data_IF_440061890127
#
_entry.id   IF_440061890127
#
_cell.length_a   1.000
_cell.length_b   1.000
_cell.length_c   1.000
_cell.angle_alpha   90.00
_cell.angle_beta   90.00
_cell.angle_gamma   90.00
#
_symmetry.space_group_name_H-M   'P 1'
#
loop_
_entity.id
_entity.type
_entity.pdbx_description
1 polymer ?
#
# COMPACT_ATOMS: atom_id res chain seq x y z
N UNK A 1 15.28 17.73 -2.33
CA UNK A 1 14.01 17.74 -0.95
C UNK A 1 14.42 17.12 0.56
N UNK A 2 14.98 16.14 0.29
CA UNK A 2 15.08 15.43 1.43
C UNK A 2 16.02 16.49 2.69
N UNK A 3 17.12 17.35 2.37
CA UNK A 3 17.79 18.37 3.07
C UNK A 3 17.02 19.46 3.00
N UNK A 4 15.74 19.86 2.35
CA UNK A 4 15.02 20.96 2.87
C UNK A 4 14.00 20.30 4.02
N UNK A 5 13.61 18.81 3.70
CA UNK A 5 12.54 18.48 4.60
C UNK A 5 13.16 17.86 6.20
N UNK A 6 14.53 17.53 6.13
CA UNK A 6 15.33 17.30 7.17
C UNK A 6 15.24 18.91 8.39
N UNK A 7 15.73 19.76 7.36
CA UNK A 7 16.14 21.66 8.14
C UNK A 7 14.76 21.83 8.69
N UNK A 8 13.50 21.22 7.91
CA UNK A 8 11.55 21.55 8.19
C UNK A 8 11.30 21.07 9.30
N UNK A 9 11.76 20.07 9.18
CA UNK A 9 10.94 18.75 10.20
C UNK A 9 12.05 19.19 11.40
N UNK A 10 13.46 19.29 11.93
CA UNK A 10 14.01 19.36 12.52
C UNK A 10 13.84 20.96 13.39
N UNK A 11 13.38 21.96 12.53
CA UNK A 11 12.90 23.50 13.59
C UNK A 11 11.44 22.68 13.97
N UNK A 12 10.67 22.02 13.15
CA UNK A 12 9.39 21.32 13.72
C UNK A 12 9.48 20.77 15.33
N UNK A 13 10.63 20.31 15.72
CA UNK A 13 10.48 19.55 16.77
C UNK A 13 10.08 17.72 16.35
N UNK A 14 10.01 17.76 15.03
CA UNK A 14 10.16 16.29 14.46
C UNK A 14 11.42 15.89 14.04
N UNK A 15 11.36 14.47 14.43
CA UNK A 15 12.40 13.67 14.45
C UNK A 15 12.40 12.86 12.64
N UNK A 16 13.48 12.77 12.07
CA UNK A 16 13.94 12.69 11.18
C UNK A 16 15.12 10.91 11.13
N UNK A 17 14.48 9.95 10.42
CA UNK A 17 15.91 8.82 10.15
C UNK A 17 15.85 8.53 9.03
N UNK A 18 16.76 8.07 8.16
CA UNK A 18 16.83 7.66 6.98
C UNK A 18 15.74 6.24 7.17
N UNK A 19 15.35 6.02 5.72
CA UNK A 19 14.65 4.86 5.38
C UNK A 19 15.45 3.75 4.99
N UNK A 20 14.68 2.80 4.90
CA UNK A 20 15.07 0.98 4.87
C UNK A 20 14.10 1.11 3.67
N UNK A 21 15.11 0.93 2.64
CA UNK A 21 14.41 0.77 1.29
C UNK A 21 15.10 -1.03 0.69
N UNK A 22 14.23 -1.90 -0.45
CA UNK A 22 14.65 -2.87 -0.21
C UNK A 22 15.39 -3.11 -1.85
N UNK A 23 16.36 -2.38 -1.65
CA UNK A 23 17.33 -2.46 -2.56
C UNK A 23 18.52 -2.48 -2.32
N UNK A 24 19.28 -3.23 -3.64
CA UNK A 24 20.57 -3.73 -3.36
C UNK A 24 21.61 -2.91 -3.19
N UNK A 25 22.21 -2.40 -2.33
CA UNK A 25 23.68 -1.34 -2.42
C UNK A 25 25.15 -2.36 -2.24
N UNK A 26 25.03 -3.84 -2.19
CA UNK A 26 26.04 -4.45 -2.88
C UNK A 26 25.76 -5.64 -3.83
N UNK A 27 26.79 -6.07 -4.32
CA UNK A 27 26.41 -7.27 -5.20
C UNK A 27 26.28 -8.43 -4.35
N UNK A 28 25.21 -9.23 -5.01
CA UNK A 28 25.04 -10.73 -3.74
C UNK A 28 24.97 -11.76 -4.74
N UNK A 29 24.69 -11.61 -6.18
CA UNK A 29 24.99 -12.91 -6.99
C UNK A 29 25.15 -12.44 -8.89
N UNK A 30 25.16 -12.71 -9.66
CA UNK A 30 25.51 -12.31 -10.93
C UNK A 30 24.08 -11.85 -11.69
N UNK A 31 22.49 -12.30 -11.56
CA UNK A 31 21.51 -11.68 -11.71
C UNK A 31 21.10 -10.83 -11.40
N UNK A 32 21.57 -10.04 -10.61
CA UNK A 32 20.89 -8.77 -10.15
C UNK A 32 21.86 -7.58 -9.59
N UNK A 33 21.74 -6.63 -10.27
CA UNK A 33 22.74 -5.45 -10.09
C UNK A 33 22.21 -4.73 -8.91
N UNK A 34 23.34 -4.00 -8.62
CA UNK A 34 23.16 -2.88 -7.29
C UNK A 34 22.38 -2.09 -8.05
N UNK A 35 21.78 -1.35 -7.05
CA UNK A 35 21.26 0.04 -7.50
C UNK A 35 21.94 1.28 -7.52
N UNK A 36 21.46 1.81 -8.71
CA UNK A 36 22.48 3.20 -9.54
C UNK A 36 21.44 4.43 -9.18
N UNK A 37 20.86 4.86 -8.14
CA UNK A 37 19.89 5.63 -8.30
C UNK A 37 19.13 6.44 -9.19
N UNK A 38 18.62 5.42 -10.33
CA UNK A 38 18.04 5.83 -11.31
C UNK A 38 16.74 6.91 -11.14
N UNK A 39 16.05 6.78 -10.09
CA UNK A 39 14.98 6.81 -9.86
C UNK A 39 13.70 6.29 -10.69
N UNK A 40 13.67 5.30 -11.15
CA UNK A 40 12.74 4.43 -12.49
C UNK A 40 12.25 3.82 -10.85
N UNK A 41 11.97 3.37 -9.99
CA UNK A 41 11.59 2.56 -9.54
C UNK A 41 10.38 1.81 -9.62
N UNK A 42 9.13 3.18 -10.14
CA UNK A 42 7.53 2.82 -10.61
C UNK A 42 7.55 1.88 -11.91
N UNK A 43 8.69 2.36 -12.66
CA UNK A 43 8.36 1.62 -13.95
C UNK A 43 9.28 0.17 -13.84
N UNK A 44 9.52 -0.55 -13.29
CA UNK A 44 10.55 -1.70 -13.04
C UNK A 44 11.99 -1.34 -13.20
N UNK A 45 12.67 -2.16 -12.85
CA UNK A 45 14.36 -1.91 -12.25
C UNK A 45 15.24 -2.94 -13.04
N UNK A 46 15.31 -1.93 -13.92
CA UNK A 46 16.31 -2.81 -15.43
C UNK A 46 17.60 -3.99 -14.69
N UNK A 47 17.78 -3.58 -13.74
CA UNK A 47 19.03 -4.20 -13.00
C UNK A 47 18.73 -5.08 -11.93
N UNK A 48 17.68 -5.75 -11.55
CA UNK A 48 16.88 -6.14 -11.17
C UNK A 48 17.63 -5.79 -9.36
N UNK A 49 17.72 -4.54 -9.07
CA UNK A 49 18.33 -4.41 -7.82
C UNK A 49 17.69 -3.59 -7.10
N UNK A 50 16.16 -3.67 -6.82
CA UNK A 50 14.76 -3.87 -5.92
C UNK A 50 14.34 -5.04 -6.19
N UNK A 51 13.57 -4.92 -4.33
CA UNK A 51 12.94 -6.70 -4.51
C UNK A 51 11.53 -6.65 -5.33
N UNK A 52 11.96 -7.78 -5.86
CA UNK A 52 10.09 -8.19 -6.30
C UNK A 52 10.27 -9.80 -6.43
N UNK A 53 8.93 -10.42 -5.79
CA UNK A 53 8.96 -11.70 -6.24
C UNK A 53 9.23 -12.18 -7.26
N UNK A 54 8.87 -11.71 -8.62
CA UNK A 54 9.63 -12.45 -9.54
C UNK A 54 11.19 -12.59 -9.07
N UNK A 55 11.87 -11.49 -9.57
CA UNK A 55 13.08 -11.30 -9.52
C UNK A 55 14.36 -12.29 -8.66
N UNK A 56 12.94 -11.79 -7.43
CA UNK A 56 14.48 -12.43 -5.71
C UNK A 56 13.98 -13.50 -5.48
N UNK A 57 12.50 -14.34 -6.30
CA UNK A 57 11.95 -15.89 -6.22
C UNK A 57 11.39 -16.56 -6.99
N UNK A 58 10.66 -16.16 -7.86
CA UNK A 58 10.07 -16.88 -8.99
C UNK A 58 11.29 -17.59 -9.63
N UNK A 59 11.91 -16.83 -10.22
CA UNK A 59 13.32 -16.67 -11.37
C UNK A 59 14.34 -17.53 -10.73
N UNK A 60 15.15 -17.55 -9.87
CA UNK A 60 16.09 -17.96 -9.27
C UNK A 60 15.13 -19.32 -8.79
N UNK A 61 14.37 -20.07 -8.30
CA UNK A 61 13.71 -21.06 -7.95
C UNK A 61 13.59 -21.94 -9.67
N UNK A 62 12.92 -21.21 -10.44
CA UNK A 62 12.98 -22.13 -11.96
C UNK A 62 14.25 -22.34 -12.09
N UNK A 63 15.39 -21.28 -12.00
CA UNK A 63 16.75 -21.72 -12.75
C UNK A 63 17.46 -22.56 -12.14
N UNK A 64 17.34 -22.59 -10.76
CA UNK A 64 17.68 -24.08 -9.57
C UNK A 64 17.04 -25.45 -9.59
N UNK A 65 16.54 -25.59 -10.99
CA UNK A 65 16.14 -27.00 -11.42
C UNK A 65 14.68 -27.49 -10.35
N UNK A 66 14.78 -26.67 -9.62
CA UNK A 66 13.09 -26.67 -8.47
C UNK A 66 12.03 -27.49 -9.22
N UNK A 67 10.94 -28.28 -9.09
CA UNK A 67 9.53 -28.23 -9.27
C UNK A 67 8.95 -27.58 -8.99
N UNK A 68 8.67 -26.35 -9.99
CA UNK A 68 7.79 -24.96 -9.79
C UNK A 68 6.89 -24.78 -11.20
N UNK A 69 5.71 -25.20 -11.12
CA UNK A 69 4.74 -24.78 -12.17
C UNK A 69 4.12 -23.50 -11.88
N UNK A 70 4.22 -22.40 -12.86
CA UNK A 70 3.86 -21.28 -13.12
C UNK A 70 2.56 -21.04 -13.59
N UNK A 71 1.21 -20.76 -13.29
CA UNK A 71 0.19 -21.08 -14.58
C UNK A 71 0.05 -19.34 -14.12
N UNK A 72 0.45 -18.62 -15.15
CA UNK A 72 -0.35 -17.05 -15.59
C UNK A 72 -1.65 -17.22 -16.00
N UNK A 73 -1.84 -15.75 -15.79
CA UNK A 73 -3.48 -15.66 -16.28
C UNK A 73 -4.72 -16.51 -15.27
N UNK A 74 -4.49 -17.04 -14.41
CA UNK A 74 -5.40 -17.86 -13.84
C UNK A 74 -5.93 -17.11 -12.38
N UNK A 75 -7.29 -17.53 -12.39
CA UNK A 75 -7.69 -16.77 -11.07
C UNK A 75 -8.35 -17.48 -10.71
N UNK A 76 -7.77 -18.23 -9.46
CA UNK A 76 -8.26 -18.70 -8.48
C UNK A 76 -9.54 -18.00 -7.82
N UNK A 77 -11.00 -19.33 -8.05
CA UNK A 77 -12.05 -19.00 -7.48
C UNK A 77 -12.48 -19.73 -6.38
N UNK A 78 -11.82 -20.65 -5.90
CA UNK A 78 -13.07 -21.35 -4.58
C UNK A 78 -11.01 -22.65 -4.52
N UNK A 79 -10.90 -22.54 -3.10
CA UNK A 79 -10.39 -24.27 -2.29
C UNK A 79 -11.63 -25.07 -2.45
N UNK A 80 -11.41 -26.01 -3.04
CA UNK A 80 -11.66 -27.61 -3.37
C UNK A 80 -11.86 -28.18 -1.80
N UNK A 81 -12.48 -28.95 -1.25
CA UNK A 81 -12.46 -29.80 -0.71
C UNK A 81 -13.45 -31.30 -0.68
N UNK A 82 -12.90 -32.39 -0.16
CA UNK A 82 -13.51 -33.29 0.13
C UNK A 82 -15.09 -33.14 1.03
N UNK A 83 -15.23 -34.32 1.25
CA UNK A 83 -16.48 -35.06 2.25
C UNK A 83 -16.38 -34.86 3.59
N UNK A 84 -14.96 -34.73 4.11
CA UNK A 84 -14.22 -34.82 5.67
C UNK A 84 -14.40 -33.19 5.54
N UNK A 85 -14.03 -32.71 4.46
CA UNK A 85 -14.07 -30.82 4.20
C UNK A 85 -12.98 -30.46 4.61
N UNK A 86 -11.52 -31.17 4.80
CA UNK A 86 -10.32 -31.14 4.37
C UNK A 86 -9.99 -30.59 2.28
N UNK A 87 -9.00 -30.02 3.31
CA UNK A 87 -8.65 -28.75 1.23
C UNK A 87 -8.05 -30.70 0.58
N UNK A 88 -8.39 -30.12 -1.16
CA UNK A 88 -8.25 -31.23 -1.95
C UNK A 88 -7.38 -30.55 -2.96
N UNK A 89 -7.22 -29.11 -3.01
CA UNK A 89 -6.70 -28.20 -4.36
C UNK A 89 -7.35 -26.71 -4.25
N UNK A 90 -7.51 -26.54 -5.51
CA UNK A 90 -8.34 -25.08 -6.06
C UNK A 90 -9.07 -25.46 -6.98
N UNK A 91 -10.32 -24.42 -7.30
CA UNK A 91 -10.69 -24.35 -8.63
C UNK A 91 -10.14 -23.28 -9.28
N UNK A 92 -9.74 -22.95 -10.52
CA UNK A 92 -9.62 -21.42 -10.98
C UNK A 92 -10.12 -21.10 -12.60
N UNK A 93 -10.04 -20.02 -13.16
CA UNK A 93 -10.42 -19.67 -13.71
C UNK A 93 -8.96 -19.28 -14.80
N UNK A 94 -8.95 -19.65 -15.88
CA UNK A 94 -8.18 -19.24 -17.00
C UNK A 94 -8.56 -18.50 -17.78
N UNK A 95 -8.63 -17.22 -17.83
CA UNK A 95 -8.34 -15.96 -18.28
C UNK A 95 -8.79 -15.60 -19.64
N UNK A 96 -7.70 -16.19 -20.45
CA UNK A 96 -7.71 -16.32 -21.44
C UNK A 96 -8.69 -17.62 -22.33
N UNK A 97 -8.60 -18.52 -21.56
CA UNK A 97 -9.79 -19.46 -22.61
C UNK A 97 -11.43 -19.32 -22.03
N UNK A 98 -11.44 -18.20 -20.50
CA UNK A 98 -12.32 -18.05 -20.12
C UNK A 98 -13.47 -19.74 -19.36
N UNK A 99 -12.25 -20.30 -19.10
CA UNK A 99 -12.70 -22.04 -18.64
C UNK A 99 -12.43 -21.66 -17.51
N UNK A 100 -13.56 -23.03 -16.67
CA UNK A 100 -12.61 -23.68 -15.53
C UNK A 100 -11.83 -24.33 -15.07
N UNK A 101 -10.17 -24.69 -14.40
CA UNK A 101 -10.31 -26.02 -14.28
C UNK A 101 -9.99 -26.19 -12.70
N UNK A 102 -9.55 -27.38 -12.53
CA UNK A 102 -9.46 -27.48 -11.15
C UNK A 102 -7.70 -28.47 -10.74
N UNK A 103 -7.03 -27.66 -9.77
CA UNK A 103 -5.53 -28.99 -9.35
C UNK A 103 -5.41 -29.11 -8.29
N UNK A 104 -4.90 -30.11 -7.91
CA UNK A 104 -5.02 -30.69 -6.83
C UNK A 104 -4.03 -30.27 -6.11
N UNK A 105 -4.11 -30.57 -4.76
CA UNK A 105 -2.57 -30.03 -3.89
C UNK A 105 -3.36 -30.39 -2.64
N UNK A 106 -1.82 -30.88 -1.73
CA UNK A 106 -2.46 -31.90 -0.79
C UNK A 106 -2.38 -30.66 0.27
N UNK A 107 -1.55 -29.46 -0.15
CA UNK A 107 -1.55 -27.62 1.23
C UNK A 107 -1.86 -26.95 0.23
N UNK A 108 -2.86 -26.00 0.62
CA UNK A 108 -3.21 -25.14 -0.07
C UNK A 108 -2.64 -23.97 0.63
N UNK A 109 -1.87 -22.66 0.07
CA UNK A 109 -1.42 -21.99 0.80
C UNK A 109 -2.46 -20.44 -0.32
N UNK A 110 -2.96 -19.52 0.53
CA UNK A 110 -3.30 -18.01 0.16
C UNK A 110 -2.59 -17.05 0.68
N UNK A 111 -2.19 -16.36 -0.76
CA UNK A 111 -1.33 -15.08 -0.29
C UNK A 111 -1.53 -14.69 -1.39
N UNK A 112 -3.30 -14.30 -2.07
CA UNK A 112 -3.84 -13.25 -2.70
C UNK A 112 -3.41 -12.29 -2.03
N UNK A 113 -3.74 -11.54 -1.16
CA UNK A 113 -3.83 -9.99 -0.53
C UNK A 113 -5.37 -10.41 0.75
N UNK A 114 -4.98 -9.62 1.59
CA UNK A 114 -5.87 -9.49 2.48
C UNK A 114 -7.76 -9.78 1.82
N UNK A 115 -7.83 -9.33 1.45
CA UNK A 115 -9.34 -9.17 0.58
C UNK A 115 -10.05 -10.20 -0.16
N UNK A 116 -8.46 -10.71 -0.94
CA UNK A 116 -8.61 -11.75 -2.25
C UNK A 116 -8.90 -12.91 -1.52
N UNK A 117 -7.78 -13.29 -0.78
CA UNK A 117 -7.56 -14.58 0.25
C UNK A 117 -9.07 -14.76 0.86
N UNK A 118 -9.73 -13.84 1.31
CA UNK A 118 -10.95 -13.34 1.95
C UNK A 118 -12.13 -14.17 0.84
N UNK A 119 -11.95 -13.21 -0.02
CA UNK A 119 -13.24 -13.72 -1.22
C UNK A 119 -12.87 -15.09 -1.64
N UNK A 120 -11.98 -15.62 -1.44
CA UNK A 120 -11.77 -16.86 -2.41
C UNK A 120 -12.12 -18.15 -0.86
N UNK A 121 -12.12 -17.78 0.05
CA UNK A 121 -12.45 -18.26 1.77
C UNK A 121 -14.20 -18.42 1.37
N UNK A 122 -14.73 -16.91 1.21
CA UNK A 122 -15.72 -16.95 1.84
C UNK A 122 -16.58 -17.97 0.09
N UNK A 123 -16.29 -17.77 -1.05
CA UNK A 123 -16.83 -18.19 -2.29
C UNK A 123 -16.81 -19.97 -2.07
N UNK A 124 -16.07 -20.54 -1.31
CA UNK A 124 -15.49 -21.84 -1.27
C UNK A 124 -16.61 -22.46 -0.42
N UNK A 125 -17.49 -22.50 -0.46
CA UNK A 125 -18.62 -23.20 0.05
C UNK A 125 -19.11 -24.52 -0.19
N UNK A 126 -19.04 -25.64 0.72
CA UNK A 126 -19.57 -26.97 0.47
C UNK A 126 -20.77 -27.40 1.61
N UNK A 127 -21.25 -28.49 2.04
CA UNK A 127 -21.77 -29.33 2.87
C UNK A 127 -21.41 -28.98 4.66
N UNK A 128 -19.93 -28.93 4.65
CA UNK A 128 -18.97 -28.92 5.47
C UNK A 128 -18.79 -27.39 5.95
N UNK A 129 -18.69 -26.85 4.72
CA UNK A 129 -18.61 -25.18 5.13
C UNK A 129 -19.20 -24.23 4.31
N UNK A 130 -20.29 -24.04 4.94
CA UNK A 130 -22.08 -23.64 4.01
C UNK A 130 -22.00 -22.28 4.21
N UNK A 131 -20.90 -21.92 5.55
CA UNK A 131 -20.81 -19.86 5.37
C UNK A 131 -18.90 -19.52 4.51
N UNK A 132 -18.76 -20.58 3.77
CA UNK A 132 -17.42 -20.33 3.04
C UNK A 132 -16.47 -21.11 4.08
N UNK A 133 -15.01 -21.58 3.39
CA UNK A 133 -14.25 -22.42 4.09
C UNK A 133 -13.43 -21.94 5.78
N UNK A 134 -13.61 -22.27 6.53
CA UNK A 134 -12.78 -21.95 7.70
C UNK A 134 -13.47 -20.26 8.29
N UNK A 135 -15.00 -20.29 7.99
CA UNK A 135 -15.69 -19.29 8.50
C UNK A 135 -16.66 -19.86 9.70
N UNK A 136 -16.23 -21.09 10.50
CA UNK A 136 -17.28 -21.34 11.54
C UNK A 136 -17.07 -20.13 12.58
N UNK A 137 -16.62 -19.25 12.76
CA UNK A 137 -16.72 -18.33 13.96
C UNK A 137 -16.95 -16.57 13.36
N UNK A 138 -17.52 -17.00 11.91
CA UNK A 138 -18.25 -15.74 11.15
C UNK A 138 -17.34 -14.72 11.05
N UNK A 139 -15.86 -14.77 11.30
CA UNK A 139 -14.76 -13.97 11.51
C UNK A 139 -13.79 -13.34 9.76
N UNK A 140 -14.25 -14.24 8.61
CA UNK A 140 -13.53 -13.78 7.60
C UNK A 140 -14.18 -12.45 7.20
N UNK A 141 -13.26 -11.60 6.43
CA UNK A 141 -13.79 -10.57 6.07
C UNK A 141 -14.09 -9.55 7.63
N UNK A 142 -14.15 -9.61 8.48
CA UNK A 142 -14.44 -9.00 9.80
C UNK A 142 -13.09 -8.47 9.84
N UNK A 143 -13.30 -6.83 10.83
CA UNK A 143 -11.72 -6.35 11.39
C UNK A 143 -10.51 -5.96 10.04
N UNK A 144 -11.28 -5.91 8.93
CA UNK A 144 -10.97 -5.19 7.62
C UNK A 144 -10.36 -3.91 8.55
N UNK A 145 -8.97 -3.96 7.87
CA UNK A 145 -8.57 -2.25 8.38
C UNK A 145 -7.68 -1.69 6.99
N UNK A 146 -7.14 -0.58 7.18
CA UNK A 146 -6.39 0.36 6.33
C UNK A 146 -5.54 0.89 7.05
N UNK A 147 -4.24 1.67 6.69
CA UNK A 147 -3.78 2.76 6.67
C UNK A 147 -4.46 4.12 6.68
N UNK A 148 -4.51 4.81 7.45
CA UNK A 148 -4.84 6.02 7.85
C UNK A 148 -4.09 6.87 6.80
N UNK A 149 -4.60 8.10 5.90
CA UNK A 149 -3.39 8.89 5.16
C UNK A 149 -4.28 10.46 4.75
N UNK A 150 -3.09 11.40 4.54
CA UNK A 150 -3.03 12.10 4.75
C UNK A 150 -1.78 12.79 3.46
N UNK A 151 -2.29 13.64 3.04
CA UNK A 151 -0.89 14.32 1.93
C UNK A 151 -1.01 16.01 2.36
N UNK A 152 0.34 16.83 2.14
CA UNK A 152 0.18 17.76 1.33
C UNK A 152 0.93 18.19 0.18
N UNK A 153 1.03 18.93 -0.66
CA UNK A 153 1.84 19.59 -1.43
C UNK A 153 2.68 20.80 -0.96
N UNK A 154 3.54 20.82 -1.62
CA UNK A 154 4.48 22.21 -1.58
C UNK A 154 5.39 22.78 -2.29
N UNK A 155 5.51 23.82 -2.46
CA UNK A 155 6.69 24.82 -3.81
C UNK A 155 7.22 25.11 -2.96
N UNK A 156 8.41 24.85 -3.49
CA UNK A 156 10.30 25.23 -2.65
C UNK A 156 10.52 26.43 -4.04
N UNK A 157 10.52 27.49 -3.80
CA UNK A 157 10.93 28.27 -4.72
C UNK A 157 11.97 28.21 -4.90
N UNK A 158 13.43 27.82 -3.53
CA UNK A 158 15.14 27.64 -3.65
C UNK A 158 15.32 26.61 -4.71
N UNK A 159 14.29 25.74 -5.07
CA UNK A 159 14.57 25.05 -6.75
C UNK A 159 14.48 25.62 -7.47
N UNK A 160 13.86 26.79 -7.84
CA UNK A 160 13.76 27.24 -9.16
C UNK A 160 15.13 27.89 -9.72
N UNK A 161 14.52 27.22 -11.45
CA UNK A 161 15.75 27.01 -12.09
C UNK A 161 17.44 26.09 -11.73
N UNK A 162 16.76 25.43 -10.81
CA UNK A 162 18.59 24.53 -10.23
C UNK A 162 18.02 23.60 -11.65
N UNK A 163 19.71 23.52 -11.80
CA UNK A 163 20.03 22.12 -12.77
C UNK A 163 19.59 20.88 -12.93
N UNK A 164 19.00 20.46 -13.61
CA UNK A 164 18.49 18.67 -13.18
C UNK A 164 19.71 17.80 -13.00
N UNK A 165 19.76 17.05 -12.47
CA UNK A 165 20.51 15.97 -12.40
C UNK A 165 19.56 14.50 -11.24
N UNK A 166 20.33 13.51 -11.65
CA UNK A 166 19.57 12.54 -11.43
C UNK A 166 20.14 11.74 -9.96
N UNK A 167 19.87 12.64 -8.99
CA UNK A 167 20.65 12.20 -7.43
C UNK A 167 20.18 11.61 -6.20
N UNK A 168 18.82 11.84 -6.47
CA UNK A 168 17.59 11.55 -5.42
C UNK A 168 17.54 10.23 -5.05
N UNK A 169 17.97 9.17 -5.59
CA UNK A 169 18.30 7.74 -5.32
C UNK A 169 16.42 7.22 -5.90
N UNK A 170 16.27 6.43 -4.69
CA UNK A 170 14.99 5.61 -4.95
C UNK A 170 13.63 6.55 -4.81
N UNK A 171 13.18 6.77 -6.13
CA UNK A 171 12.11 7.27 -5.52
C UNK A 171 11.86 8.82 -5.21
N UNK A 172 12.82 9.46 -3.85
CA UNK A 172 12.81 10.38 -3.22
C UNK A 172 12.37 10.07 -2.00
N UNK A 173 12.40 9.22 -1.34
CA UNK A 173 12.03 8.42 0.00
C UNK A 173 13.38 7.92 0.48
N UNK A 174 14.07 8.65 0.66
CA UNK A 174 15.32 8.14 1.37
C UNK A 174 15.12 8.13 2.77
N UNK A 175 14.29 9.49 3.43
CA UNK A 175 14.03 9.75 5.32
C UNK A 175 12.44 9.57 5.04
N UNK A 176 12.41 9.54 6.79
CA UNK A 176 10.75 9.82 6.98
C UNK A 176 11.16 10.12 7.97
N UNK A 177 9.87 9.94 8.81
CA UNK A 177 9.99 10.36 10.44
C UNK A 177 8.16 9.40 11.03
N UNK A 178 9.26 9.02 12.07
CA UNK A 178 8.36 8.08 13.03
C UNK A 178 7.63 8.68 13.43
N UNK A 179 6.47 9.04 13.60
CA UNK A 179 5.89 9.62 14.78
C UNK A 179 5.27 8.71 15.94
N UNK A 180 5.39 7.54 15.70
CA UNK A 180 4.94 6.81 16.69
C UNK A 180 5.61 6.54 18.05
N UNK A 181 6.85 6.78 17.94
CA UNK A 181 8.15 7.08 18.61
C UNK A 181 7.84 7.79 19.86
N UNK A 182 6.40 8.98 20.24
CA UNK A 182 6.54 10.02 20.82
C UNK A 182 5.20 10.60 20.98
N UNK A 183 3.90 9.16 20.43
CA UNK A 183 2.51 9.52 20.11
C UNK A 183 1.66 9.32 22.08
N UNK A 184 2.35 9.17 22.78
CA UNK A 184 1.67 9.12 24.71
C UNK A 184 1.14 10.63 24.98
N UNK A 185 1.62 11.49 24.01
CA UNK A 185 0.88 13.09 24.43
C UNK A 185 0.01 13.59 23.16
N UNK A 186 -0.53 12.18 22.29
CA UNK A 186 -1.28 12.45 21.61
C UNK A 186 -3.03 12.08 21.89
N UNK A 187 -3.87 12.71 21.63
CA UNK A 187 -5.36 12.89 21.77
C UNK A 187 -5.91 11.37 20.94
N UNK A 188 -5.01 10.87 20.37
CA UNK A 188 -5.55 10.10 19.41
C UNK A 188 -4.55 8.29 19.86
N UNK A 189 -5.27 7.09 19.68
CA UNK A 189 -4.34 5.73 19.58
C UNK A 189 -3.64 5.91 18.18
N UNK A 190 -2.57 4.93 18.90
CA UNK A 190 -1.61 4.64 18.02
C UNK A 190 -1.19 5.60 17.04
N UNK A 191 0.40 5.68 16.26
CA UNK A 191 0.52 6.50 15.64
C UNK A 191 0.45 6.84 14.15
N UNK A 192 1.63 7.74 13.46
CA UNK A 192 1.76 7.37 12.15
C UNK A 192 3.53 7.39 11.71
N UNK A 193 3.81 7.73 10.57
CA UNK A 193 4.75 8.06 9.98
C UNK A 193 4.77 9.16 9.00
N UNK A 194 5.93 9.59 8.65
CA UNK A 194 5.77 11.00 7.78
C UNK A 194 7.04 10.45 6.39
N UNK A 195 6.46 10.09 5.58
CA UNK A 195 6.57 9.91 3.93
C UNK A 195 7.23 11.31 3.14
N UNK A 196 8.10 11.23 2.43
CA UNK A 196 8.55 12.44 2.02
C UNK A 196 8.89 12.10 0.11
N UNK A 197 8.20 12.94 -0.81
CA UNK A 197 8.04 12.34 -1.78
C UNK A 197 8.65 13.63 -2.83
N UNK A 198 9.71 13.72 -3.38
CA UNK A 198 10.12 14.52 -4.47
C UNK A 198 11.04 13.83 -5.13
N UNK A 199 11.77 14.99 -5.72
CA UNK A 199 12.93 14.56 -6.82
C UNK A 199 12.45 14.67 -7.70
N UNK A 200 13.34 14.64 -8.79
CA UNK A 200 13.40 14.43 -10.31
C UNK A 200 13.31 12.99 -10.89
N UNK A 201 11.84 12.63 -10.72
CA UNK A 201 11.09 11.58 -11.36
C UNK A 201 10.96 12.13 -12.91
N UNK A 202 10.99 11.42 -13.81
CA UNK A 202 10.64 11.07 -15.04
C UNK A 202 9.89 12.42 -15.48
N UNK A 203 10.33 13.30 -16.57
CA UNK A 203 9.44 14.65 -16.74
C UNK A 203 8.00 13.86 -17.23
N UNK A 204 7.28 14.31 -16.64
CA UNK A 204 5.75 13.96 -16.97
C UNK A 204 4.74 15.63 -17.02
N UNK A 205 3.90 15.16 -17.87
CA UNK A 205 2.60 16.56 -18.04
C UNK A 205 2.63 16.48 -16.54
N UNK A 206 2.51 17.75 -15.86
CA UNK A 206 2.21 17.49 -14.13
C UNK A 206 2.79 16.77 -13.15
N UNK A 207 4.37 16.89 -13.29
CA UNK A 207 5.16 16.30 -12.59
C UNK A 207 5.31 16.92 -11.07
N UNK A 208 4.41 16.42 -10.34
CA UNK A 208 3.77 17.05 -9.06
C UNK A 208 2.63 18.19 -9.19
N UNK A 209 2.41 18.90 -10.39
CA UNK A 209 1.75 20.25 -10.49
C UNK A 209 1.06 19.41 -11.61
N UNK A 210 -0.64 19.46 -11.79
CA UNK A 210 -1.09 19.67 -12.89
C UNK A 210 -1.33 20.97 -13.24
N UNK A 211 -0.99 21.44 -14.40
CA UNK A 211 -1.35 22.77 -14.82
C UNK A 211 -2.33 23.75 -14.58
N UNK A 212 -3.47 23.57 -14.18
CA UNK A 212 -4.36 24.11 -13.57
C UNK A 212 -4.12 24.02 -12.07
N UNK A 213 -3.31 23.42 -11.29
CA UNK A 213 -2.72 23.57 -9.86
C UNK A 213 -2.05 24.82 -9.93
N UNK A 214 -0.90 24.67 -10.74
CA UNK A 214 -0.22 25.44 -10.91
C UNK A 214 -0.38 27.25 -11.34
N UNK A 215 -1.75 26.75 -12.55
CA UNK A 215 -2.06 27.95 -12.41
C UNK A 215 -2.93 28.79 -11.84
N UNK A 216 -3.58 27.67 -11.08
CA UNK A 216 -4.21 28.65 -9.96
C UNK A 216 -3.48 29.26 -8.24
N UNK A 217 -2.47 28.50 -8.54
CA UNK A 217 -1.07 28.77 -7.39
C UNK A 217 -0.62 29.62 -7.55
N UNK A 218 0.12 30.53 -9.24
CA UNK A 218 0.67 31.65 -9.45
C UNK A 218 -0.64 32.64 -10.09
N UNK A 219 -1.66 32.92 -9.91
CA UNK A 219 -2.86 33.41 -10.23
C UNK A 219 -2.26 33.84 -11.87
N UNK A 220 -1.52 33.07 -12.90
CA UNK A 220 -0.99 33.09 -14.18
C UNK A 220 -2.47 32.02 -14.93
N UNK A 221 -2.70 32.68 -15.85
CA UNK A 221 -3.65 31.96 -17.06
C UNK A 221 -3.15 31.11 -17.86
N UNK A 222 -1.66 31.19 -17.98
CA UNK A 222 -0.64 30.93 -19.12
C UNK A 222 0.53 29.65 -18.69
N UNK A 223 0.58 29.66 -17.43
CA UNK A 223 1.59 28.53 -17.38
C UNK A 223 1.48 26.71 -17.52
N UNK A 224 2.02 26.35 -18.35
CA UNK A 224 1.71 24.99 -18.97
C UNK A 224 1.43 25.09 -20.45
N UNK A 225 1.31 26.11 -20.88
CA UNK A 225 0.71 26.67 -22.04
C UNK A 225 1.37 25.59 -23.07
N UNK A 226 1.65 25.80 -24.37
CA UNK A 226 1.38 25.19 -25.19
C UNK A 226 3.64 25.31 -26.21
N UNK A 227 4.10 24.52 -26.58
CA UNK A 227 5.63 25.41 -27.61
C UNK A 227 6.60 25.49 -26.53
N UNK A 228 7.26 26.64 -26.51
CA UNK A 228 8.66 26.83 -25.89
C UNK A 228 7.92 27.46 -24.41
N UNK A 229 6.92 27.73 -24.37
CA UNK A 229 6.41 28.48 -22.71
C UNK A 229 6.09 27.22 -22.16
N UNK A 230 5.87 26.15 -22.38
CA UNK A 230 5.56 24.98 -21.84
C UNK A 230 6.81 24.71 -21.71
N UNK A 231 8.07 24.30 -22.47
CA UNK A 231 9.25 23.57 -21.98
C UNK A 231 10.05 24.96 -21.39
N UNK A 232 9.89 26.00 -21.56
CA UNK A 232 10.69 26.86 -20.60
C UNK A 232 9.94 27.07 -19.19
N UNK A 233 8.94 26.89 -18.78
CA UNK A 233 8.30 26.62 -17.49
C UNK A 233 8.66 24.86 -16.75
N UNK A 234 8.46 23.71 -17.77
CA UNK A 234 9.10 22.85 -17.74
C UNK A 234 10.41 22.59 -16.94
N UNK A 235 11.22 23.69 -17.50
CA UNK A 235 12.85 23.77 -17.15
C UNK A 235 12.77 24.28 -15.72
N UNK A 236 11.89 25.53 -15.77
CA UNK A 236 12.01 26.34 -14.55
C UNK A 236 11.82 25.98 -13.46
N UNK A 237 10.61 25.01 -13.26
CA UNK A 237 10.01 24.31 -12.36
C UNK A 237 10.11 23.16 -12.36
N UNK A 238 11.08 22.24 -12.85
CA UNK A 238 10.55 20.98 -12.50
C UNK A 238 11.77 20.91 -11.41
N UNK A 239 11.43 19.86 -10.46
CA UNK A 239 11.58 19.19 -8.91
C UNK A 239 11.45 20.44 -8.14
N UNK A 240 10.63 21.82 -8.29
CA UNK A 240 10.55 22.56 -7.40
C UNK A 240 9.24 22.06 -6.70
N UNK A 241 8.77 20.88 -6.34
CA UNK A 241 7.80 20.51 -5.12
C UNK A 241 8.26 19.51 -4.62
N UNK A 242 7.71 19.28 -3.49
CA UNK A 242 8.14 18.51 -2.80
C UNK A 242 6.18 18.04 -2.23
N UNK A 243 6.46 16.82 -1.96
CA UNK A 243 5.17 15.97 -1.17
C UNK A 243 5.88 15.55 -0.19
N UNK A 244 4.48 15.69 1.13
CA UNK A 244 4.66 14.93 2.57
C UNK A 244 3.27 13.95 2.61
N UNK A 245 3.32 13.36 2.70
CA UNK A 245 2.34 11.96 2.86
C UNK A 245 2.40 11.24 4.67
N UNK A 246 1.19 11.55 5.30
CA UNK A 246 1.55 10.51 6.49
C UNK A 246 0.97 8.98 5.85
N UNK A 247 0.91 8.57 7.00
CA UNK A 247 0.24 6.95 6.95
C UNK A 247 0.26 6.59 8.59
N UNK A 248 -0.72 5.79 8.76
CA UNK A 248 -1.14 5.80 10.07
C UNK A 248 -1.78 4.74 10.29
N UNK A 249 -1.47 4.17 11.70
CA UNK A 249 -2.32 3.06 12.07
C UNK A 249 -3.72 3.35 12.53
N UNK A 250 -4.93 2.65 11.75
CA UNK A 250 -5.93 2.64 12.22
C UNK A 250 -6.34 1.29 13.15
N UNK A 251 -7.25 1.63 14.00
CA UNK A 251 -7.78 0.89 15.16
C UNK A 251 -8.48 -0.21 14.63
N UNK A 252 -8.35 -1.58 14.72
CA UNK A 252 -9.23 -2.89 13.63
C UNK A 252 -10.89 -2.77 14.28
N UNK A 253 -11.55 -2.53 13.65
CA UNK A 253 -13.07 -2.72 14.36
C UNK A 253 -14.09 -3.77 13.23
N UNK A 254 -14.82 -4.51 13.73
CA UNK A 254 -15.40 -5.63 13.78
C UNK A 254 -16.48 -5.33 12.59
N UNK A 255 -16.64 -3.70 12.81
CA UNK A 255 -17.97 -3.35 12.21
C UNK A 255 -16.94 -2.98 10.93
N UNK A 256 -16.23 -2.74 10.48
CA UNK A 256 -15.73 -2.80 9.59
C UNK A 256 -14.84 -4.11 8.61
N UNK A 257 -15.86 -4.47 7.65
CA UNK A 257 -15.82 -5.42 6.51
C UNK A 257 -15.77 -5.74 5.30
N UNK A 258 -15.73 -6.82 4.80
CA UNK A 258 -15.70 -7.32 3.77
C UNK A 258 -16.16 -8.95 3.51
N UNK A 259 -17.41 -8.52 2.77
CA UNK A 259 -18.17 -9.77 2.59
C UNK A 259 -18.58 -10.28 1.00
N UNK A 260 -19.70 -11.25 0.72
CA UNK A 260 -19.60 -11.53 -0.61
C UNK A 260 -20.70 -10.66 -0.84
N UNK A 261 -20.81 -9.98 -2.15
CA UNK A 261 -21.95 -9.10 -2.84
C UNK A 261 -23.07 -10.28 -3.49
N UNK A 262 -24.36 -10.49 -2.56
CA UNK A 262 -24.94 -11.61 -3.55
C UNK A 262 -25.48 -11.02 -4.69
N UNK A 263 -25.14 -10.08 -5.48
CA UNK A 263 -26.33 -9.85 -6.41
C UNK A 263 -25.59 -9.24 -7.72
N UNK A 264 -24.11 -9.07 -7.33
CA UNK A 264 -23.11 -8.54 -8.12
C UNK A 264 -21.30 -10.06 -8.50
N UNK A 265 -21.30 -10.29 -9.08
CA UNK A 265 -19.97 -10.69 -10.26
C UNK A 265 -19.00 -10.11 -10.65
N UNK A 266 -18.11 -10.94 -10.73
CA UNK A 266 -17.21 -10.01 -11.98
C UNK A 266 -17.28 -10.85 -13.60
N UNK A 267 -16.38 -10.22 -14.48
CA UNK A 267 -16.89 -10.58 -15.89
C UNK A 267 -16.22 -11.83 -15.84
N UNK A 268 -16.07 -12.83 -15.05
CA UNK A 268 -15.54 -13.92 -14.83
C UNK A 268 -16.57 -14.86 -14.37
N UNK A 269 -17.93 -14.52 -14.29
CA UNK A 269 -19.09 -15.12 -13.19
C UNK A 269 -18.82 -15.42 -11.88
N UNK A 270 -17.67 -14.87 -11.06
CA UNK A 270 -16.74 -14.75 -9.57
C UNK A 270 -17.87 -13.61 -8.80
N UNK A 271 -18.18 -14.56 -7.94
CA UNK A 271 -18.65 -13.46 -6.49
C UNK A 271 -17.75 -12.50 -6.34
N UNK A 272 -17.98 -11.04 -6.14
CA UNK A 272 -17.36 -10.33 -5.93
C UNK A 272 -17.26 -9.38 -4.50
N UNK A 273 -16.52 -8.77 -3.54
CA UNK A 273 -16.67 -8.18 -2.37
C UNK A 273 -17.49 -6.78 -2.47
N UNK A 274 -18.54 -6.76 -1.36
CA UNK A 274 -18.61 -5.48 -1.25
C UNK A 274 -18.40 -4.66 0.25
N UNK A 275 -17.48 -3.67 0.63
CA UNK A 275 -17.58 -3.01 1.43
C UNK A 275 -18.08 -2.39 2.92
N UNK A 276 -18.33 -2.52 3.80
CA UNK A 276 -18.77 -1.78 4.87
C UNK A 276 -17.69 -1.33 6.06
N UNK A 277 -17.11 -0.22 5.46
CA UNK A 277 -15.75 0.64 5.97
C UNK A 277 -15.65 1.99 6.70
N UNK A 278 -15.28 2.45 7.77
CA UNK A 278 -15.88 3.79 8.11
C UNK A 278 -14.94 4.37 9.01
N UNK A 279 -14.12 5.38 9.25
CA UNK A 279 -12.70 6.18 9.92
C UNK A 279 -13.76 6.20 11.39
N UNK A 280 -13.01 5.94 12.60
CA UNK A 280 -13.66 6.86 13.95
C UNK A 280 -12.97 7.99 13.88
N UNK A 281 -13.59 8.71 14.75
CA UNK A 281 -12.97 9.99 15.43
C UNK A 281 -11.17 10.13 16.23
N UNK A 282 -11.17 8.56 16.30
CA UNK A 282 -9.83 8.18 16.21
C UNK A 282 -8.91 8.59 15.28
N UNK A 283 -8.96 8.51 13.72
CA UNK A 283 -8.76 8.49 12.62
C UNK A 283 -8.85 9.92 12.27
N UNK A 284 -9.68 10.64 12.36
CA UNK A 284 -9.85 12.09 12.19
C UNK A 284 -9.30 12.74 12.71
N UNK A 285 -8.76 12.68 14.13
CA UNK A 285 -7.37 13.15 14.94
C UNK A 285 -6.95 13.03 14.22
N UNK A 286 -5.89 11.88 14.30
CA UNK A 286 -4.85 11.76 13.33
C UNK A 286 -4.59 12.26 12.52
N UNK A 287 -5.60 12.81 11.70
CA UNK A 287 -5.41 13.22 10.32
C UNK A 287 -5.38 14.71 9.88
N UNK A 288 -6.29 15.51 11.54
CA UNK A 288 -5.37 16.47 11.98
C UNK A 288 -4.27 16.94 12.10
N UNK A 289 -3.88 16.47 13.24
CA UNK A 289 -2.18 16.73 13.55
C UNK A 289 -1.87 16.26 12.34
N UNK A 290 -1.94 15.28 11.35
CA UNK A 290 -1.03 15.31 10.14
C UNK A 290 -0.54 16.39 9.77
N UNK A 291 -1.77 16.96 9.16
CA UNK A 291 -2.13 18.27 8.33
C UNK A 291 -1.72 19.26 9.16
N UNK A 292 -1.50 19.69 10.46
CA UNK A 292 -0.78 20.37 10.90
C UNK A 292 0.44 20.46 11.44
N UNK A 293 1.17 19.02 11.35
CA UNK A 293 2.29 18.78 11.62
C UNK A 293 2.91 19.12 9.72
N UNK A 294 2.55 18.56 9.01
CA UNK A 294 2.71 19.20 7.28
C UNK A 294 2.90 20.78 7.21
N UNK A 295 2.27 21.30 7.35
CA UNK A 295 2.01 22.67 7.32
C UNK A 295 3.37 23.44 8.17
N UNK A 296 3.36 22.87 9.20
CA UNK A 296 4.59 23.66 10.46
C UNK A 296 5.90 23.05 9.61
N UNK A 297 6.32 22.45 9.14
CA UNK A 297 6.98 21.60 8.53
C UNK A 297 7.68 22.32 7.52
N UNK A 298 6.47 22.13 6.21
CA UNK A 298 6.43 23.02 4.92
C UNK A 298 7.04 24.10 5.27
N UNK A 299 6.16 25.18 6.21
CA UNK A 299 6.40 26.46 6.27
C UNK A 299 8.49 26.75 6.87
N UNK A 300 8.84 25.59 8.01
CA UNK A 300 9.89 25.96 8.73
C UNK A 300 11.19 25.31 7.75
N UNK A 301 10.75 24.70 6.57
CA UNK A 301 11.72 24.68 4.97
C UNK A 301 11.85 25.09 4.39
N UNK A 302 11.07 26.54 4.48
CA UNK A 302 10.48 27.79 3.62
C UNK A 302 10.09 26.96 2.28
N UNK A 303 9.02 26.16 2.31
CA UNK A 303 8.25 26.10 1.30
C UNK A 303 6.80 26.58 1.21
N UNK A 304 6.24 26.31 0.24
CA UNK A 304 4.81 27.23 0.37
C UNK A 304 3.26 25.95 -0.16
N UNK A 305 2.47 25.75 0.48
CA UNK A 305 1.58 24.72 0.64
C UNK A 305 1.10 25.50 -0.86
N UNK A 306 0.90 24.22 -1.26
CA UNK A 306 -0.30 24.20 -3.20
C UNK A 306 -1.51 24.76 -2.56
N UNK A 307 -1.99 24.47 -1.63
CA UNK A 307 -3.61 24.23 -1.34
C UNK A 307 -3.76 24.16 -0.22
N UNK A 308 -4.55 25.18 0.14
CA UNK A 308 -4.71 24.94 1.94
C UNK A 308 -5.09 23.96 2.80
N UNK A 309 -5.10 24.17 3.87
CA UNK A 309 -5.18 23.00 4.79
C UNK A 309 -6.40 22.52 5.36
N UNK A 310 -6.94 21.55 4.56
CA UNK A 310 -8.38 20.82 5.07
C UNK A 310 -9.06 20.80 6.11
N UNK A 311 -10.23 21.57 5.83
CA UNK A 311 -11.08 21.60 7.65
C UNK A 311 -11.51 19.98 7.84
N UNK A 312 -12.41 20.67 9.19
CA UNK A 312 -13.32 19.35 9.52
C UNK A 312 -13.45 18.88 8.78
N UNK A 313 -15.01 19.79 8.03
CA UNK A 313 -15.88 19.25 6.78
C UNK A 313 -14.95 18.24 5.70
N UNK A 314 -14.17 18.01 5.56
CA UNK A 314 -13.56 17.53 4.78
C UNK A 314 -12.11 16.24 5.42
N UNK A 315 -13.13 16.18 6.78
CA UNK A 315 -12.11 15.27 7.98
C UNK A 315 -10.63 15.21 8.15
N UNK A 316 -10.60 16.47 7.73
CA UNK A 316 -8.69 17.15 7.71
C UNK A 316 -7.99 16.61 6.64
N UNK A 317 -8.52 16.20 5.26
CA UNK A 317 -8.67 15.56 4.50
C UNK A 317 -7.82 14.23 4.42
N UNK A 318 -8.43 13.22 5.59
CA UNK A 318 -8.23 11.83 5.54
C UNK A 318 -8.77 10.97 4.54
N UNK A 319 -7.98 10.28 3.59
CA UNK A 319 -8.00 9.50 2.62
C UNK A 319 -8.95 8.86 2.74
N UNK A 320 -10.04 8.89 1.47
CA UNK A 320 -11.42 6.96 1.75
C UNK A 320 -10.43 6.20 2.33
N UNK A 321 -11.48 5.16 2.95
CA UNK A 321 -11.07 3.85 3.05
C UNK A 321 -10.53 3.28 1.85
N UNK A 322 -9.63 2.41 2.02
CA UNK A 322 -9.56 1.50 0.50
C UNK A 322 -7.94 2.33 0.07
N UNK A 323 -8.12 3.46 0.51
CA UNK A 323 -7.28 4.45 -0.66
C UNK A 323 -5.93 3.90 -0.52
N UNK A 324 -5.23 3.98 0.32
CA UNK A 324 -3.81 3.74 0.83
C UNK A 324 -3.29 2.18 -0.05
N UNK A 325 -4.35 1.52 0.35
CA UNK A 325 -4.14 -0.43 -0.39
C UNK A 325 -3.34 -1.08 0.87
N UNK A 326 -3.32 -0.77 1.80
CA UNK A 326 -2.42 -1.49 3.16
C UNK A 326 -3.57 -2.17 3.56
N UNK A 327 -4.36 -2.77 3.25
CA UNK A 327 -5.42 -3.27 3.14
C UNK A 327 -5.27 -4.85 4.45
N UNK A 328 -5.49 -5.09 6.34
CA UNK A 328 -5.18 -5.93 6.48
C UNK A 328 -6.43 -6.47 7.28
N UNK A 329 -6.36 -7.82 7.93
CA UNK A 329 -7.09 -8.52 9.38
C UNK A 329 -8.44 -9.34 8.79
N UNK A 330 -8.43 -9.35 7.68
CA UNK A 330 -9.58 -10.47 7.23
C UNK A 330 -9.59 -11.51 7.42
N UNK A 331 -8.68 -12.08 7.97
CA UNK A 331 -7.95 -14.04 8.44
C UNK A 331 -7.48 -13.48 9.81
N UNK A 332 -7.79 -12.75 10.65
CA UNK A 332 -7.00 -12.36 11.85
C UNK A 332 -6.80 -13.49 12.56
N UNK A 333 -5.02 -13.41 13.12
CA UNK A 333 -4.77 -14.50 13.78
C UNK A 333 -5.64 -14.34 14.93
N UNK A 334 -4.90 -15.57 15.99
CA UNK A 334 -5.62 -16.06 17.65
C UNK A 334 -5.73 -17.86 17.62
N UNK A 335 -5.15 -17.65 19.05
CA UNK A 335 -5.13 -18.72 19.65
C UNK A 335 -6.34 -19.72 19.97
N UNK A 336 -7.73 -19.03 20.30
CA UNK A 336 -9.22 -18.81 20.17
C UNK A 336 -9.93 -19.19 18.95
N UNK A 337 -9.87 -20.49 18.31
CA UNK A 337 -11.01 -20.55 17.31
C UNK A 337 -12.28 -19.73 16.88
N UNK A 338 -13.27 -19.50 18.42
CA UNK A 338 -14.43 -18.50 18.52
C UNK A 338 -14.07 -17.12 17.82
N UNK A 339 -13.04 -16.68 17.93
CA UNK A 339 -12.45 -15.17 17.86
C UNK A 339 -11.30 -15.08 16.73
N UNK A 340 -10.96 -16.02 15.99
CA UNK A 340 -10.13 -15.91 14.93
C UNK A 340 -10.38 -16.36 13.84
N UNK A 341 -9.88 -16.47 12.97
CA UNK A 341 -9.57 -17.09 11.98
C UNK A 341 -8.12 -18.04 11.89
N UNK A 342 -7.78 -17.62 11.86
CA UNK A 342 -5.89 -18.61 11.58
C UNK A 342 -5.21 -18.13 12.89
N UNK A 343 -4.57 -19.70 13.26
CA UNK A 343 -3.86 -19.65 14.37
C UNK A 343 -2.16 -18.88 14.22
N UNK A 344 -1.76 -19.38 15.45
CA UNK A 344 0.03 -18.20 15.70
C UNK A 344 1.26 -19.14 14.39
N UNK A 345 0.54 -19.96 13.33
CA UNK A 345 1.08 -20.35 12.44
C UNK A 345 0.94 -19.95 10.59
N UNK A 346 -0.16 -19.41 11.30
CA UNK A 346 -1.49 -18.86 9.77
C UNK A 346 -1.98 -19.63 8.91
N UNK A 347 -1.80 -20.93 9.83
CA UNK A 347 -2.89 -22.33 9.77
C UNK A 347 -4.48 -21.89 9.80
N UNK A 348 -5.40 -21.93 8.75
CA UNK A 348 -6.95 -22.07 9.68
C UNK A 348 -7.39 -22.84 10.85
N UNK A 349 -7.86 -22.36 11.80
CA UNK A 349 -8.56 -23.41 12.84
C UNK A 349 -9.19 -24.51 11.94
N UNK A 350 -10.23 -24.36 11.42
CA UNK A 350 -11.05 -25.26 10.45
C UNK A 350 -10.57 -25.62 9.53
N UNK A 351 -9.51 -25.87 9.45
CA UNK A 351 -9.33 -26.74 7.97
C UNK A 351 -7.35 -26.39 8.04
N UNK A 352 -6.60 -28.27 8.24
CA UNK A 352 -5.35 -28.45 8.59
C UNK A 352 -4.33 -28.04 7.56
N UNK A 353 -4.99 -27.77 6.61
CA UNK A 353 -3.97 -28.26 5.06
C UNK A 353 -4.54 -26.86 4.29
N UNK A 354 -4.67 -25.93 5.40
CA UNK A 354 -5.35 -24.16 4.88
C UNK A 354 -4.24 -23.54 5.34
N UNK A 355 -3.62 -22.45 4.71
CA UNK A 355 -2.92 -21.62 5.59
C UNK A 355 -2.91 -20.32 4.44
N UNK A 356 -3.25 -19.08 5.60
CA UNK A 356 -3.41 -17.72 4.37
C UNK A 356 -2.01 -16.80 5.22
N UNK A 357 -1.33 -16.81 4.31
CA UNK A 357 0.32 -15.75 4.63
C UNK A 357 0.58 -14.44 3.44
N UNK A 358 -0.98 -13.52 3.81
CA UNK A 358 -1.04 -12.32 3.25
C UNK A 358 -0.90 -11.56 4.46
N UNK A 359 -1.42 -10.24 4.25
CA UNK A 359 -1.83 -9.63 5.29
C UNK A 359 -3.46 -9.41 6.01
N UNK A 360 -3.86 -10.99 5.52
CA UNK A 360 -5.50 -11.54 6.31
C UNK A 360 -5.52 -11.63 7.38
N UNK A 361 -3.95 -12.22 8.20
CA UNK A 361 -3.72 -12.64 9.39
C UNK A 361 -3.39 -11.57 10.63
N UNK A 362 -3.04 -10.49 10.14
CA UNK A 362 -3.26 -9.45 10.85
C UNK A 362 -4.28 -8.83 11.80
N UNK A 363 -3.93 -8.88 12.81
CA UNK A 363 -4.41 -8.21 14.42
C UNK A 363 -4.54 -7.09 14.80
N UNK A 364 -3.56 -6.16 14.40
CA UNK A 364 -3.13 -4.77 13.64
C UNK A 364 -1.91 -4.48 12.96
N UNK A 365 -2.28 -2.91 12.04
CA UNK A 365 -1.34 -2.92 11.43
C UNK A 365 -0.15 -1.58 12.15
N UNK A 366 0.90 -1.91 11.87
CA UNK A 366 1.85 -0.71 11.90
C UNK A 366 1.67 0.23 10.97
N UNK A 367 1.55 1.38 11.53
CA UNK A 367 1.72 2.69 10.77
C UNK A 367 2.99 2.57 9.30
N UNK A 368 3.49 1.22 8.66
CA UNK A 368 4.47 0.97 7.71
C UNK A 368 3.80 0.40 6.69
N UNK A 369 4.03 0.41 5.50
CA UNK A 369 3.66 -0.85 4.07
C UNK A 369 3.46 -2.49 4.82
N UNK A 370 2.73 -2.89 4.79
CA UNK A 370 2.57 -4.05 5.42
C UNK A 370 3.69 -5.48 4.65
N UNK A 371 4.28 -4.94 3.78
CA UNK A 371 4.66 -6.50 2.95
C UNK A 371 6.32 -6.87 3.49
N UNK A 372 6.53 -6.31 4.28
CA UNK A 372 7.85 -6.47 5.24
C UNK A 372 7.65 -7.03 6.23
N UNK A 373 6.17 -7.15 7.05
CA UNK A 373 5.91 -7.65 8.67
C UNK A 373 5.59 -9.12 8.25
#
# INVERSE_FOLDING_TARGET
HELFYIKGARKSNVKVIPSRLSVLTKRINNDRGICFYCAGCAKSCNVYGDFSSGSCLIFPAQKSGGQIDLYVNSMVRTVTTNDEGKATGVSFIDKDENKEYKLKGKVVVLAASACSSARILLNSKSKQHPNGLGNSSDLIGKYLHDSTGGDMMAFLPQLIDRKTYNEDGVGGMHVYSPWWLDNKKLDFARGYHIEVWGGMGAPTYGTGFNVNSFNKFFGINKAGGYGDVLRSDMKKYYGSTIGISGRGESVAQKTNYCEIDPNKVDKYGVPVLRFNYQWTDNEIKQAKHMQDTFEEIIHNMGGIPLWGKPGKDANYGLNKPGWIIHEVGTTRMGDDPKKSVTNQFERLHDVSNVYVVDAGPFVSQADKNPTWT
#
